data_IF_141090829532
#
_entry.id   IF_141090829532
#
_cell.length_a   1.000
_cell.length_b   1.000
_cell.length_c   1.000
_cell.angle_alpha   90.00
_cell.angle_beta   90.00
_cell.angle_gamma   90.00
#
_symmetry.space_group_name_H-M   'P 1'
#
loop_
_entity.id
_entity.type
_entity.pdbx_description
1 polymer ?
#
# COMPACT_ATOMS: atom_id res chain seq x y z
N UNK A 1 -3.94 2.32 3.98
CA UNK A 1 -4.17 3.73 3.09
C UNK A 1 -6.14 3.22 3.60
N UNK A 2 -6.33 4.30 3.94
CA UNK A 2 -7.98 4.59 4.01
C UNK A 2 -8.73 5.56 3.19
N UNK A 3 -9.59 5.67 2.85
CA UNK A 3 -10.67 5.72 2.15
C UNK A 3 -11.76 5.96 2.05
N UNK A 4 -12.41 7.83 2.43
CA UNK A 4 -13.30 8.69 2.66
C UNK A 4 -13.83 8.94 1.73
N UNK A 5 -15.05 9.20 1.38
CA UNK A 5 -16.14 10.26 0.11
C UNK A 5 -15.88 11.61 0.75
N UNK A 6 -16.16 12.30 -0.03
CA UNK A 6 -16.45 13.60 0.48
C UNK A 6 -17.56 14.06 1.83
N UNK A 7 -18.40 13.32 2.34
CA UNK A 7 -18.58 13.77 3.08
C UNK A 7 -17.94 12.80 4.65
N UNK A 8 -17.13 12.66 4.36
CA UNK A 8 -16.14 12.11 5.51
C UNK A 8 -16.79 10.49 5.71
N UNK A 9 -17.68 9.67 4.65
CA UNK A 9 -18.06 8.34 5.03
C UNK A 9 -16.70 7.30 4.55
N UNK A 10 -16.76 6.07 5.53
CA UNK A 10 -15.86 5.17 5.44
C UNK A 10 -16.24 4.35 4.00
N UNK A 11 -15.15 4.36 3.37
CA UNK A 11 -15.70 3.37 2.08
C UNK A 11 -14.90 1.85 1.73
N UNK A 12 -16.05 1.33 1.81
CA UNK A 12 -15.48 -0.51 1.98
C UNK A 12 -15.55 -0.94 0.67
N UNK A 13 -14.63 -2.08 0.03
CA UNK A 13 -15.00 -2.91 -1.15
C UNK A 13 -13.91 -1.85 -2.25
N UNK A 14 -12.87 -1.27 -2.12
CA UNK A 14 -12.15 -0.71 -2.77
C UNK A 14 -10.76 -1.16 -2.92
N UNK A 15 -10.29 -1.83 -3.95
CA UNK A 15 -9.22 -2.38 -4.53
C UNK A 15 -8.11 -1.36 -4.23
N UNK A 16 -7.46 -1.56 -3.50
CA UNK A 16 -5.87 -0.73 -3.49
C UNK A 16 -4.70 -2.02 -3.71
N UNK A 17 -3.98 -0.69 -4.89
CA UNK A 17 -2.73 -1.49 -4.91
C UNK A 17 -1.28 -1.64 -4.36
N UNK A 18 -1.10 -1.73 -3.68
CA UNK A 18 0.63 -1.62 -3.00
C UNK A 18 1.78 -2.31 -4.03
N UNK A 19 2.38 -0.62 -4.05
CA UNK A 19 3.59 -1.31 -5.08
C UNK A 19 4.84 -0.78 -4.44
N UNK A 20 6.05 -1.70 -4.51
CA UNK A 20 7.99 -0.88 -3.95
C UNK A 20 8.21 -1.03 -5.06
N UNK A 21 8.49 0.93 -5.10
CA UNK A 21 8.65 1.47 -5.74
C UNK A 21 10.30 1.87 -5.82
N UNK A 22 11.16 1.56 -4.77
CA UNK A 22 12.37 2.19 -4.45
C UNK A 22 13.05 0.73 -3.55
N UNK A 23 14.37 0.68 -3.34
CA UNK A 23 14.74 0.07 -2.45
C UNK A 23 15.19 -1.01 -2.20
N UNK A 24 14.43 -2.07 -3.41
CA UNK A 24 14.23 -3.54 -3.82
C UNK A 24 13.63 -4.82 -2.45
N UNK A 25 12.63 -3.94 -1.95
CA UNK A 25 12.00 -4.94 -1.09
C UNK A 25 11.29 -5.75 -1.93
N UNK A 26 10.26 -6.37 -0.51
CA UNK A 26 8.88 -7.36 -0.98
C UNK A 26 7.99 -7.64 -0.14
N UNK A 27 6.58 -7.49 -0.43
CA UNK A 27 5.60 -8.38 0.54
C UNK A 27 5.87 -9.64 1.23
N UNK A 28 5.72 -9.60 1.63
CA UNK A 28 6.52 -11.15 2.57
C UNK A 28 8.04 -11.14 2.42
N UNK A 29 8.34 -11.88 2.66
CA UNK A 29 10.16 -12.52 2.69
C UNK A 29 10.02 -13.59 1.66
N UNK A 30 10.60 -12.39 0.53
CA UNK A 30 10.90 -13.14 -0.24
C UNK A 30 9.60 -12.94 -1.40
N UNK A 31 8.97 -12.26 -0.94
CA UNK A 31 7.35 -12.54 -1.89
C UNK A 31 7.43 -11.54 -3.49
N UNK A 32 5.89 -10.82 -3.79
CA UNK A 32 6.01 -10.25 -4.53
C UNK A 32 6.33 -9.07 -4.21
N UNK A 33 6.57 -8.10 -5.46
CA UNK A 33 6.55 -6.29 -5.23
C UNK A 33 5.35 -5.40 -5.03
N UNK A 34 4.16 -6.08 -5.03
CA UNK A 34 2.88 -5.68 -5.65
C UNK A 34 1.87 -6.21 -5.10
N UNK A 35 0.80 -6.12 -4.28
CA UNK A 35 -0.29 -6.58 -3.25
C UNK A 35 -1.47 -6.02 -3.72
N UNK A 36 -2.72 -6.40 -3.63
CA UNK A 36 -3.74 -5.96 -4.08
C UNK A 36 -4.78 -5.99 -2.65
N UNK A 37 -5.18 -5.24 -2.03
CA UNK A 37 -6.09 -5.48 -0.93
C UNK A 37 -7.16 -4.82 -1.31
N UNK A 38 -8.25 -4.99 -0.59
CA UNK A 38 -8.99 -4.35 -0.62
C UNK A 38 -10.03 -3.82 1.09
N UNK A 39 -10.15 -2.57 0.79
CA UNK A 39 -10.92 -1.46 1.89
C UNK A 39 -11.79 -2.07 2.94
N UNK A 40 -11.62 -2.33 3.76
CA UNK A 40 -12.33 -3.10 5.07
C UNK A 40 -13.57 -2.01 5.04
N UNK A 41 -14.66 -2.63 6.08
CA UNK A 41 -15.85 -1.46 6.57
C UNK A 41 -15.56 -0.53 7.59
N UNK A 42 -13.83 -0.07 7.68
CA UNK A 42 -13.65 1.05 8.56
C UNK A 42 -13.40 1.82 7.23
N UNK A 43 -13.04 1.64 6.23
CA UNK A 43 -12.58 2.24 4.90
C UNK A 43 -11.12 2.19 4.38
N UNK A 44 -10.25 1.05 5.24
CA UNK A 44 -8.93 0.61 5.59
C UNK A 44 -8.67 -0.47 4.29
N UNK A 45 -7.25 0.37 3.52
CA UNK A 45 -6.78 -1.28 2.78
C UNK A 45 -5.53 -1.37 4.06
N UNK A 46 -5.03 -2.71 4.63
CA UNK A 46 -3.80 -3.27 5.45
C UNK A 46 -3.32 -4.32 4.85
N UNK A 47 -2.29 -3.89 4.42
CA UNK A 47 -1.22 -5.57 4.12
C UNK A 47 -1.37 -6.25 5.41
N UNK A 48 -1.47 -7.38 5.11
CA UNK A 48 -1.80 -8.52 6.13
C UNK A 48 -0.40 -8.74 6.45
N UNK A 49 -0.17 -9.28 7.80
CA UNK A 49 0.57 -9.58 8.91
C UNK A 49 1.79 -10.69 7.71
N UNK A 50 1.56 -11.32 7.18
CA UNK A 50 2.02 -12.06 5.78
C UNK A 50 2.78 -12.04 5.16
N UNK A 51 2.33 -10.63 4.35
CA UNK A 51 2.19 -9.81 3.39
C UNK A 51 3.26 -8.61 3.61
N UNK A 52 3.41 -8.13 5.24
CA UNK A 52 4.55 -7.39 5.94
C UNK A 52 5.28 -6.86 4.45
N UNK A 53 5.99 -5.48 4.85
CA UNK A 53 6.65 -5.06 3.64
C UNK A 53 7.94 -5.24 4.36
N UNK A 54 8.70 -6.17 3.57
CA UNK A 54 9.84 -6.07 3.85
C UNK A 54 11.15 -4.97 2.83
N UNK A 55 11.82 -4.20 3.85
CA UNK A 55 12.54 -3.47 2.85
C UNK A 55 14.07 -4.60 2.03
N UNK A 56 14.12 -4.11 1.47
CA UNK A 56 15.64 -4.36 0.81
C UNK A 56 17.15 -4.00 1.55
N UNK A 57 17.77 -5.33 1.23
CA UNK A 57 19.14 -5.30 2.42
C UNK A 57 20.29 -4.51 2.07
N UNK A 58 20.02 -3.38 1.34
CA UNK A 58 20.76 -1.96 0.96
C UNK A 58 20.60 -1.40 1.84
N UNK A 59 21.45 -0.51 2.51
CA UNK A 59 20.89 0.92 3.41
C UNK A 59 20.56 1.68 2.31
N UNK A 60 19.59 2.28 3.11
CA UNK A 60 19.11 3.50 2.40
C UNK A 60 17.47 3.52 2.00
N UNK A 61 17.10 4.80 1.32
CA UNK A 61 15.82 4.60 0.71
C UNK A 61 15.22 3.49 0.30
N UNK A 62 14.05 2.72 1.36
CA UNK A 62 13.05 2.38 -0.01
C UNK A 62 11.30 3.00 -0.02
N UNK A 63 10.89 2.63 -0.90
CA UNK A 63 9.39 3.31 -1.47
C UNK A 63 8.52 2.69 -1.45
N UNK A 64 7.23 2.92 -1.25
CA UNK A 64 5.63 1.92 -1.56
C UNK A 64 5.27 2.78 -2.12
N UNK A 65 4.40 2.83 -3.29
CA UNK A 65 3.25 3.29 -3.15
C UNK A 65 1.73 2.86 -3.01
N UNK A 66 0.62 3.07 -2.15
CA UNK A 66 -0.98 2.36 -2.73
C UNK A 66 -1.54 3.50 -3.58
N UNK A 67 -1.86 2.80 -4.60
CA UNK A 67 -2.54 2.92 -5.66
C UNK A 67 -4.49 2.64 -5.51
N UNK A 68 -5.46 3.81 -5.68
CA UNK A 68 -7.13 3.39 -5.90
C UNK A 68 -7.37 4.34 -7.16
N UNK A 69 -8.27 3.52 -8.03
CA UNK A 69 -9.21 4.14 -8.90
C UNK A 69 -10.59 4.25 -8.57
N UNK A 70 -11.16 5.30 -8.05
CA UNK A 70 -12.40 5.57 -7.45
C UNK A 70 -13.03 6.52 -8.53
N UNK A 71 -13.91 5.97 -9.57
CA UNK A 71 -14.75 7.13 -10.46
C UNK A 71 -14.09 7.57 -11.38
N UNK A 72 -12.51 7.47 -11.78
CA UNK A 72 -11.81 7.56 -12.85
C UNK A 72 -10.76 8.95 -11.92
N UNK A 73 -10.78 9.00 -10.95
CA UNK A 73 -9.94 9.60 -10.08
C UNK A 73 -8.61 8.56 -9.22
N UNK A 74 -7.49 8.94 -9.59
CA UNK A 74 -6.21 7.99 -9.05
C UNK A 74 -6.01 8.51 -8.07
N UNK A 75 -6.06 8.12 -7.24
CA UNK A 75 -5.41 8.52 -5.52
C UNK A 75 -4.28 7.58 -5.28
N UNK A 76 -2.81 8.32 -5.56
CA UNK A 76 -1.87 7.87 -4.88
C UNK A 76 -1.44 8.39 -3.37
N UNK A 77 -0.74 7.31 -2.48
CA UNK A 77 -0.31 7.67 -1.45
C UNK A 77 0.89 7.16 -1.61
N UNK A 78 2.34 7.83 -1.07
CA UNK A 78 3.73 7.51 -0.88
C UNK A 78 3.96 7.04 0.69
N UNK A 79 4.72 5.74 0.44
CA UNK A 79 4.87 5.80 2.05
C UNK A 79 6.94 5.39 1.68
N UNK A 80 7.38 5.87 2.69
CA UNK A 80 9.29 6.03 2.56
C UNK A 80 9.65 5.33 3.71
N UNK A 81 10.66 4.46 4.19
CA UNK A 81 11.60 3.73 5.09
C UNK A 81 12.82 3.92 4.62
N UNK A 82 13.62 4.14 5.20
CA UNK A 82 15.43 3.87 6.06
C UNK A 82 15.35 2.71 6.31
N UNK A 83 16.14 1.94 5.43
CA UNK A 83 17.04 0.72 6.06
C UNK A 83 18.86 1.45 6.43
N UNK A 84 18.95 0.48 7.54
CA UNK A 84 20.07 1.03 8.30
C UNK A 84 21.02 -0.19 8.28
#
# INVERSE_FOLDING_TARGET
>A
MRIVDHNNALVAGVSVTFTITGGGGTFGAGGPTSVVVVTNVQGKAVVSASEFWFLGSTPGLNTMTATANIGGRLLVLTFRANGT
#
